data_IF_633874584689
#
_entry.id   IF_633874584689
#
_cell.length_a   1.000
_cell.length_b   1.000
_cell.length_c   1.000
_cell.angle_alpha   90.00
_cell.angle_beta   90.00
_cell.angle_gamma   90.00
#
_symmetry.space_group_name_H-M   'P 1'
#
loop_
_entity.id
_entity.type
_entity.pdbx_description
1 polymer ?
#
# COMPACT_ATOMS: atom_id res chain seq x y z
N UNK A 1 18.65 33.13 26.04
CA UNK A 1 18.74 32.67 24.95
C UNK A 1 18.62 31.24 24.33
N UNK A 2 19.20 30.32 24.62
CA UNK A 2 19.13 29.20 24.33
C UNK A 2 18.08 28.31 24.93
N UNK A 3 17.82 28.80 26.27
CA UNK A 3 16.89 27.78 26.88
C UNK A 3 14.83 28.06 25.20
N UNK A 4 14.86 29.37 25.09
CA UNK A 4 13.82 30.14 24.27
C UNK A 4 14.02 28.78 22.90
N UNK A 5 15.06 28.98 22.06
CA UNK A 5 14.72 27.89 21.18
C UNK A 5 15.29 26.69 21.09
N UNK A 6 15.39 25.80 22.34
CA UNK A 6 15.63 24.73 22.45
C UNK A 6 13.90 24.31 23.12
N UNK A 7 12.76 25.46 23.58
CA UNK A 7 11.80 25.41 24.04
C UNK A 7 10.84 25.64 22.32
N UNK A 8 11.76 26.04 21.96
CA UNK A 8 10.68 26.07 20.74
C UNK A 8 11.37 24.97 19.05
N UNK A 9 12.22 24.42 19.57
CA UNK A 9 12.20 23.13 18.75
C UNK A 9 11.93 21.89 19.54
N UNK A 10 11.46 21.87 21.12
CA UNK A 10 10.75 21.11 21.54
C UNK A 10 8.99 21.50 21.14
N UNK A 11 8.49 22.43 21.05
CA UNK A 11 7.45 22.85 20.67
C UNK A 11 7.13 22.21 19.01
N UNK A 12 8.21 22.11 18.16
CA UNK A 12 8.05 21.54 16.47
C UNK A 12 7.34 20.17 16.77
N UNK A 13 7.94 19.41 17.72
CA UNK A 13 7.62 18.04 17.71
C UNK A 13 6.50 17.89 17.94
N UNK A 14 5.56 18.06 18.46
CA UNK A 14 3.80 18.18 18.92
C UNK A 14 3.31 18.37 17.95
N UNK A 15 3.33 19.70 17.62
CA UNK A 15 3.06 19.94 16.15
C UNK A 15 3.79 19.05 14.60
N UNK A 16 4.24 18.44 14.81
CA UNK A 16 4.42 17.26 13.32
C UNK A 16 3.81 16.23 13.73
N UNK A 17 3.89 15.39 15.26
CA UNK A 17 3.12 14.25 15.31
C UNK A 17 1.55 14.64 15.84
N UNK A 18 1.03 15.63 15.55
CA UNK A 18 -0.60 16.25 15.65
C UNK A 18 -0.63 15.94 13.74
N UNK A 19 0.17 16.91 12.93
CA UNK A 19 -0.51 16.93 11.54
C UNK A 19 -0.42 14.93 11.23
N UNK A 20 0.74 14.67 11.41
CA UNK A 20 0.88 13.17 11.71
C UNK A 20 -0.30 12.16 11.61
N UNK A 21 -0.98 12.45 12.91
CA UNK A 21 -1.93 11.38 13.54
C UNK A 21 -2.96 11.94 13.00
N UNK A 22 -3.43 13.16 12.50
CA UNK A 22 -5.12 13.53 11.72
C UNK A 22 -4.64 12.73 10.61
N UNK A 23 -3.41 13.15 9.57
CA UNK A 23 -3.30 12.64 8.80
C UNK A 23 -3.24 10.65 8.63
N UNK A 24 -2.77 10.46 9.44
CA UNK A 24 -2.87 8.92 9.74
C UNK A 24 -4.69 8.30 9.75
N UNK A 25 -5.41 9.04 10.52
CA UNK A 25 -6.70 9.06 11.05
C UNK A 25 -7.34 9.05 9.40
N UNK A 26 -6.94 9.63 8.87
CA UNK A 26 -7.49 10.40 7.52
C UNK A 26 -7.77 9.49 6.52
N UNK A 27 -5.86 8.76 6.59
CA UNK A 27 -5.70 7.53 5.69
C UNK A 27 -6.51 6.00 6.09
N UNK A 28 -6.48 6.19 7.34
CA UNK A 28 -7.22 4.65 7.60
C UNK A 28 -8.78 4.72 7.27
N UNK A 29 -9.49 5.67 7.39
CA UNK A 29 -10.91 6.40 7.13
C UNK A 29 -11.23 6.25 5.58
N UNK A 30 -10.39 6.14 4.62
CA UNK A 30 -10.18 5.81 3.52
C UNK A 30 -10.08 4.57 3.27
N UNK A 31 -11.81 3.55 2.27
CA UNK A 31 -12.08 2.62 2.83
C UNK A 31 -11.06 1.96 1.70
N UNK A 32 -10.04 1.13 1.33
CA UNK A 32 -9.29 0.71 0.54
C UNK A 32 -8.34 1.65 0.83
N UNK A 33 -6.95 0.96 1.37
CA UNK A 33 -6.08 1.58 1.58
C UNK A 33 -5.08 2.01 0.17
N UNK A 34 -3.65 2.42 0.08
CA UNK A 34 -3.05 3.12 -0.95
C UNK A 34 -2.41 1.91 -1.44
N UNK A 35 -2.07 1.09 -0.42
CA UNK A 35 -1.36 -0.05 -0.40
C UNK A 35 -2.27 -1.34 -1.30
N UNK A 36 -3.40 -1.53 -0.75
CA UNK A 36 -4.14 -2.68 -1.70
C UNK A 36 -4.44 -2.43 -2.81
N UNK A 37 -4.45 -1.24 -3.60
CA UNK A 37 -4.33 -0.69 -4.80
C UNK A 37 -3.03 -0.57 -5.63
N UNK A 38 -2.41 -0.48 -5.16
CA UNK A 38 -0.95 -0.44 -5.33
C UNK A 38 -0.49 -1.93 -5.70
N UNK A 39 -0.76 -2.97 -4.59
CA UNK A 39 -0.62 -4.80 -4.67
C UNK A 39 -1.60 -4.66 -5.79
N UNK A 40 -3.10 -4.35 -5.92
CA UNK A 40 -3.81 -4.97 -6.87
C UNK A 40 -3.17 -4.61 -8.57
N UNK A 41 -3.04 -3.37 -8.28
CA UNK A 41 -2.18 -3.14 -9.60
C UNK A 41 -1.05 -3.88 -10.14
N UNK A 42 -0.21 -4.20 -9.48
CA UNK A 42 1.01 -4.63 -9.37
C UNK A 42 0.89 -6.16 -9.51
N UNK A 43 0.06 -7.12 -9.05
CA UNK A 43 -0.60 -8.06 -9.00
C UNK A 43 -1.37 -8.36 -10.13
N UNK A 44 -2.08 -7.62 -10.56
CA UNK A 44 -2.81 -7.42 -11.47
C UNK A 44 -2.26 -7.24 -13.03
N UNK A 45 -1.12 -6.74 -13.06
CA UNK A 45 -0.52 -6.83 -13.97
C UNK A 45 1.00 -8.81 -13.95
N UNK A 46 1.11 -8.81 -12.92
CA UNK A 46 1.51 -10.37 -13.21
C UNK A 46 1.18 -11.86 -13.13
N UNK A 47 -0.44 -11.69 -12.70
CA UNK A 47 -1.12 -12.98 -12.43
C UNK A 47 -1.47 -13.34 -13.86
N UNK A 48 -1.96 -12.22 -14.56
CA UNK A 48 -2.47 -12.48 -16.26
C UNK A 48 -1.62 -13.61 -16.75
N UNK A 49 -0.56 -13.11 -16.87
CA UNK A 49 0.42 -13.88 -17.87
C UNK A 49 0.77 -15.38 -16.99
N UNK A 50 0.63 -15.52 -15.71
CA UNK A 50 1.26 -16.86 -15.08
C UNK A 50 -0.55 -17.89 -15.43
N UNK A 51 -1.19 -17.40 -14.87
CA UNK A 51 -2.64 -18.07 -15.45
C UNK A 51 -2.87 -18.22 -16.69
N UNK A 52 -2.61 -17.54 -17.82
CA UNK A 52 -2.33 -17.95 -19.15
C UNK A 52 -1.34 -19.15 -19.56
N UNK A 53 -0.47 -19.09 -18.85
CA UNK A 53 0.76 -20.11 -18.98
C UNK A 53 0.50 -21.16 -18.18
N UNK A 54 0.06 -21.08 -17.11
CA UNK A 54 -1.28 -22.51 -16.72
C UNK A 54 -2.20 -23.04 -16.89
N UNK A 55 -3.20 -22.58 -17.67
CA UNK A 55 -4.31 -22.98 -17.82
C UNK A 55 -4.49 -23.26 -19.51
N UNK A 56 -2.91 -23.63 -19.43
CA UNK A 56 -3.13 -23.98 -21.45
C UNK A 56 -2.24 -25.71 -21.65
N UNK A 57 -2.07 -25.81 -20.51
CA UNK A 57 -1.55 -27.67 -20.54
C UNK A 57 -2.35 -27.91 -19.91
N UNK A 58 -3.96 -28.49 -19.81
CA UNK A 58 -4.48 -29.36 -19.28
C UNK A 58 -5.40 -30.03 -20.17
N UNK A 59 -5.95 -29.31 -21.95
CA UNK A 59 -6.47 -30.10 -22.68
C UNK A 59 -5.70 -31.31 -23.40
N UNK A 60 -4.67 -31.35 -23.65
CA UNK A 60 -4.32 -32.64 -24.57
C UNK A 60 -4.07 -33.68 -24.37
N UNK A 61 -4.40 -34.33 -23.04
CA UNK A 61 -4.89 -35.36 -22.58
C UNK A 61 -6.19 -36.15 -22.50
N UNK A 62 -6.82 -35.29 -23.08
CA UNK A 62 -8.30 -35.77 -22.84
C UNK A 62 -9.16 -36.36 -23.98
N UNK A 63 -8.85 -36.22 -25.14
CA UNK A 63 -8.88 -36.00 -26.73
C UNK A 63 -8.70 -37.55 -27.12
N UNK A 64 -8.40 -38.45 -27.17
CA UNK A 64 -8.06 -39.80 -27.39
C UNK A 64 -8.06 -40.75 -26.32
N UNK A 65 -10.12 -41.19 -26.34
CA UNK A 65 -10.21 -41.68 -25.88
C UNK A 65 -11.88 -42.10 -26.90
#
# INVERSE_FOLDING_TARGET
MGAYILRRLLLMIPTIFGIMAISFAVVQFAPGGPVERVIAQLSGQGGDALDRLSGGGGDLGQSAV
#
